data_IF_238802131357
#
_entry.id   IF_238802131357
#
_cell.length_a   1.000
_cell.length_b   1.000
_cell.length_c   1.000
_cell.angle_alpha   90.00
_cell.angle_beta   90.00
_cell.angle_gamma   90.00
#
_symmetry.space_group_name_H-M   'P 1'
#
loop_
_entity.id
_entity.type
_entity.pdbx_description
1 polymer ?
#
# COMPACT_ATOMS: atom_id res chain seq x y z
N UNK A 1 -37.08 -15.93 4.64
CA UNK A 1 -37.01 -14.03 4.91
C UNK A 1 -36.12 -14.20 6.37
N UNK A 2 -36.19 -14.71 7.15
CA UNK A 2 -35.35 -14.87 8.41
C UNK A 2 -33.70 -15.03 8.11
N UNK A 3 -33.49 -15.52 7.35
CA UNK A 3 -32.08 -16.11 7.32
C UNK A 3 -31.53 -14.49 6.91
N UNK A 4 -31.60 -13.78 6.10
CA UNK A 4 -31.07 -12.84 5.75
C UNK A 4 -31.20 -11.40 6.61
N UNK A 5 -31.96 -11.73 7.86
CA UNK A 5 -31.45 -10.83 8.69
C UNK A 5 -30.83 -10.77 9.84
N UNK A 6 -29.78 -12.03 10.21
CA UNK A 6 -29.46 -12.88 10.74
C UNK A 6 -27.63 -12.80 10.06
N UNK A 7 -27.36 -12.55 9.01
CA UNK A 7 -26.34 -12.58 8.40
C UNK A 7 -25.87 -10.55 8.73
N UNK A 8 -26.96 -9.89 8.44
CA UNK A 8 -26.96 -8.43 8.70
C UNK A 8 -26.17 -8.33 10.09
N UNK A 9 -26.70 -8.91 11.15
CA UNK A 9 -26.89 -8.53 12.46
C UNK A 9 -25.42 -9.10 12.75
N UNK A 10 -25.19 -10.42 12.28
CA UNK A 10 -23.67 -10.32 12.38
C UNK A 10 -22.53 -9.92 11.89
N UNK A 11 -22.64 -8.89 10.75
CA UNK A 11 -21.83 -7.91 10.52
C UNK A 11 -22.22 -6.78 10.90
N UNK A 12 -23.17 -6.41 11.36
CA UNK A 12 -23.52 -5.42 12.27
C UNK A 12 -22.65 -5.51 13.33
N UNK A 13 -22.66 -6.72 13.85
CA UNK A 13 -21.94 -6.78 15.45
C UNK A 13 -19.94 -6.60 15.63
N UNK A 14 -19.96 -7.47 13.91
CA UNK A 14 -18.13 -7.40 13.63
C UNK A 14 -17.72 -5.85 13.96
N UNK A 15 -18.65 -5.39 12.78
CA UNK A 15 -18.03 -3.81 12.47
C UNK A 15 -18.08 -2.84 14.25
N UNK A 16 -19.09 -3.27 14.90
CA UNK A 16 -19.00 -2.32 16.07
C UNK A 16 -18.41 -2.71 17.25
N UNK A 17 -17.82 -3.90 17.28
CA UNK A 17 -16.71 -4.39 18.19
C UNK A 17 -15.57 -4.39 17.91
N UNK A 18 -15.08 -3.59 16.23
CA UNK A 18 -13.99 -3.21 16.24
C UNK A 18 -14.13 -1.81 16.84
N UNK A 19 -14.73 -1.29 16.38
CA UNK A 19 -14.65 0.40 17.04
C UNK A 19 -14.73 0.29 18.42
N UNK A 20 -15.45 -0.89 19.33
CA UNK A 20 -15.54 -0.57 20.85
C UNK A 20 -13.70 -1.24 21.37
N UNK A 21 -13.37 -1.94 20.66
CA UNK A 21 -12.33 -2.35 20.85
C UNK A 21 -11.44 -1.15 20.71
N UNK A 22 -11.03 0.18 19.93
CA UNK A 22 -10.39 1.55 19.98
C UNK A 22 -10.63 1.76 21.00
N UNK A 23 -12.66 2.52 21.03
CA UNK A 23 -12.80 3.14 22.08
C UNK A 23 -11.86 2.73 23.35
N UNK A 24 -12.39 1.39 23.71
CA UNK A 24 -11.94 0.87 24.60
C UNK A 24 -10.71 1.50 25.06
N UNK A 25 -9.87 0.75 24.14
CA UNK A 25 -8.43 1.00 24.50
C UNK A 25 -7.41 2.11 24.73
N UNK A 26 -8.35 2.97 23.82
CA UNK A 26 -7.93 5.06 23.68
C UNK A 26 -8.37 5.38 25.31
N UNK A 27 -9.49 4.20 25.95
CA UNK A 27 -10.23 5.19 26.95
C UNK A 27 -9.95 4.93 29.01
N UNK A 28 -8.87 3.73 28.06
CA UNK A 28 -8.00 3.22 29.37
C UNK A 28 -6.31 4.37 29.65
N UNK A 29 -6.56 4.72 30.68
CA UNK A 29 -5.55 5.02 31.38
C UNK A 29 -4.04 4.44 30.65
N UNK A 30 -3.58 4.58 30.23
CA UNK A 30 -2.26 3.91 29.35
C UNK A 30 -1.07 3.13 29.99
N UNK A 31 -0.97 3.40 31.29
CA UNK A 31 -0.48 2.95 32.92
C UNK A 31 -1.22 1.63 33.73
N UNK A 32 -2.36 1.78 32.51
CA UNK A 32 -3.36 0.70 33.25
C UNK A 32 -2.91 -0.54 32.74
N UNK A 33 -2.58 -0.83 31.08
CA UNK A 33 -2.56 -1.55 30.23
C UNK A 33 -1.40 -2.34 29.93
N UNK A 34 -0.63 -1.99 31.05
CA UNK A 34 0.59 -2.72 31.32
C UNK A 34 1.48 -2.70 29.97
N UNK A 35 1.26 -2.45 28.88
CA UNK A 35 1.81 -2.86 27.42
C UNK A 35 2.77 -1.58 27.05
N UNK A 36 3.96 -1.98 26.43
CA UNK A 36 4.69 -0.98 25.46
C UNK A 36 4.18 -0.55 24.71
N UNK A 37 4.62 0.88 23.98
CA UNK A 37 4.16 1.29 22.83
C UNK A 37 3.78 0.29 21.60
N UNK A 38 5.35 -0.42 21.82
CA UNK A 38 4.77 -1.06 20.34
C UNK A 38 4.52 -2.86 20.55
N UNK A 39 4.10 -3.07 21.72
CA UNK A 39 3.02 -4.31 22.08
C UNK A 39 1.90 -3.88 22.03
N UNK A 40 1.33 -2.76 22.48
CA UNK A 40 0.00 -2.29 21.91
C UNK A 40 -0.43 -1.80 20.98
N UNK A 41 0.20 -1.62 19.67
CA UNK A 41 0.14 -1.44 18.31
C UNK A 41 -0.14 -2.94 17.84
N UNK A 42 0.84 -3.81 17.67
CA UNK A 42 1.03 -5.51 17.82
C UNK A 42 -0.09 -5.77 18.06
N UNK A 43 -0.50 -6.14 19.41
CA UNK A 43 -2.03 -6.42 20.02
C UNK A 43 -2.81 -5.97 19.09
N UNK A 44 -3.13 -4.51 19.35
CA UNK A 44 -4.37 -4.29 18.49
C UNK A 44 -4.34 -5.14 16.92
N UNK A 45 -3.15 -5.10 16.14
CA UNK A 45 -3.72 -5.33 14.93
C UNK A 45 -3.63 -7.09 14.57
N UNK A 46 -3.10 -7.56 15.69
CA UNK A 46 -3.44 -9.30 15.97
C UNK A 46 -4.60 -9.52 15.51
N UNK A 47 -5.37 -8.74 17.05
CA UNK A 47 -6.64 -8.88 17.72
C UNK A 47 -7.60 -8.04 16.02
N UNK A 48 -7.44 -7.17 15.56
CA UNK A 48 -7.64 -7.15 14.15
C UNK A 48 -7.84 -8.31 12.62
N UNK A 49 -7.11 -9.07 13.04
CA UNK A 49 -6.76 -10.21 12.22
C UNK A 49 -5.94 -9.82 11.09
N UNK A 50 -4.87 -8.76 11.05
CA UNK A 50 -3.68 -8.32 10.41
C UNK A 50 -2.50 -9.28 10.39
N UNK A 51 -1.91 -9.67 9.46
CA UNK A 51 -0.52 -10.42 9.64
C UNK A 51 0.13 -9.49 10.33
N UNK A 52 0.74 -10.24 10.81
CA UNK A 52 2.21 -9.77 11.58
C UNK A 52 3.79 -10.85 10.99
N UNK A 53 4.39 -10.20 10.22
CA UNK A 53 6.07 -11.30 10.41
C UNK A 53 6.85 -10.75 11.20
N UNK A 54 7.63 -11.56 11.59
CA UNK A 54 8.56 -11.02 12.65
C UNK A 54 10.45 -11.17 11.61
N UNK A 55 10.43 -12.06 10.30
CA UNK A 55 11.28 -12.42 9.62
C UNK A 55 11.24 -11.48 8.61
N UNK A 56 11.78 -10.05 8.60
CA UNK A 56 11.89 -9.19 7.66
C UNK A 56 13.04 -8.66 7.26
N UNK A 57 13.32 -8.07 6.30
CA UNK A 57 14.50 -6.75 6.16
C UNK A 57 13.60 -5.84 5.58
N UNK A 58 13.71 -4.10 6.02
CA UNK A 58 13.30 -3.25 5.56
C UNK A 58 14.26 -2.43 5.19
N UNK A 59 14.60 -1.80 4.42
CA UNK A 59 15.35 -0.41 3.28
C UNK A 59 14.27 0.58 3.02
N UNK A 60 14.30 1.81 3.49
CA UNK A 60 13.95 2.97 3.20
C UNK A 60 14.38 3.39 1.76
N UNK A 61 13.70 3.40 0.72
CA UNK A 61 14.04 4.62 0.16
C UNK A 61 13.58 6.01 -0.27
N UNK A 62 14.32 6.92 -0.05
CA UNK A 62 13.91 8.08 0.49
C UNK A 62 13.77 9.37 -0.60
N UNK A 63 13.76 8.85 -1.55
CA UNK A 63 13.55 9.69 -2.98
C UNK A 63 13.48 8.80 -4.64
N UNK A 64 12.67 9.06 -5.58
CA UNK A 64 12.61 8.51 -6.68
C UNK A 64 13.59 8.03 -7.14
N UNK A 65 14.67 8.75 -7.09
CA UNK A 65 15.76 8.15 -7.67
C UNK A 65 16.26 6.50 -6.75
N UNK A 66 16.27 6.97 -5.57
CA UNK A 66 16.83 5.20 -5.04
C UNK A 66 16.04 4.28 -5.42
N UNK A 67 14.46 5.10 -5.07
CA UNK A 67 13.65 3.53 -5.71
C UNK A 67 13.50 3.22 -7.03
N UNK A 68 13.78 3.83 -8.09
CA UNK A 68 14.27 3.46 -9.00
C UNK A 68 14.98 2.74 -9.29
N UNK A 69 16.68 3.00 -9.35
CA UNK A 69 17.54 2.34 -9.45
C UNK A 69 16.98 1.23 -8.58
N UNK A 70 16.91 0.80 -7.44
CA UNK A 70 17.03 -0.57 -6.62
C UNK A 70 15.80 -1.28 -7.13
N UNK A 71 14.62 -0.44 -7.50
CA UNK A 71 13.34 -1.22 -8.24
C UNK A 71 13.67 -1.83 -9.74
N UNK A 72 14.19 -1.13 -10.37
CA UNK A 72 15.41 -1.51 -11.84
C UNK A 72 16.33 -2.60 -11.56
N UNK A 73 17.39 -2.71 -10.40
CA UNK A 73 18.22 -3.59 -10.35
C UNK A 73 17.19 -4.82 -9.75
N UNK A 74 16.60 -4.90 -9.18
CA UNK A 74 15.44 -6.38 -8.61
C UNK A 74 14.80 -6.68 -9.87
N UNK A 75 14.10 -6.08 -10.59
CA UNK A 75 13.96 -6.21 -11.75
C UNK A 75 14.23 -6.70 -12.87
N UNK A 76 16.13 -6.53 -13.20
CA UNK A 76 17.36 -7.16 -14.26
C UNK A 76 17.55 -8.63 -13.53
N UNK A 77 17.46 -8.80 -12.16
CA UNK A 77 17.73 -10.07 -11.69
C UNK A 77 16.80 -11.12 -11.51
N UNK A 78 14.85 -10.28 -11.98
CA UNK A 78 13.78 -11.52 -11.61
C UNK A 78 14.35 -12.41 -12.69
N UNK A 79 13.63 -13.89 -11.69
CA UNK A 79 13.93 -14.90 -12.59
C UNK A 79 12.88 -15.70 -13.00
N UNK A 80 11.26 -16.24 -12.51
CA UNK A 80 10.31 -16.43 -12.24
C UNK A 80 9.13 -15.23 -12.94
N UNK A 81 8.97 -14.50 -11.96
CA UNK A 81 7.51 -13.09 -12.40
C UNK A 81 8.09 -11.91 -11.37
N UNK A 82 7.30 -10.89 -12.59
CA UNK A 82 7.47 -9.49 -11.84
C UNK A 82 6.17 -9.18 -11.53
N UNK A 83 5.53 -8.77 -10.39
CA UNK A 83 3.80 -8.42 -10.28
C UNK A 83 3.92 -6.69 -9.91
N UNK A 84 2.83 -5.96 -10.58
CA UNK A 84 3.12 -4.75 -10.45
C UNK A 84 1.76 -4.00 -10.34
N UNK A 85 1.60 -3.40 -9.06
CA UNK A 85 0.10 -2.67 -8.87
C UNK A 85 0.60 -1.52 -8.59
N UNK A 86 0.00 -0.37 -9.58
CA UNK A 86 0.16 1.17 -9.08
C UNK A 86 -1.11 1.78 -9.30
N UNK A 87 -1.43 2.93 -8.66
CA UNK A 87 -2.04 3.60 -9.26
C UNK A 87 -2.33 4.34 -10.54
N UNK A 88 -1.37 4.81 -11.06
CA UNK A 88 -1.07 4.90 -12.44
C UNK A 88 0.89 4.81 -12.39
N UNK A 89 1.02 4.53 -13.94
CA UNK A 89 2.11 4.52 -14.98
C UNK A 89 1.94 5.48 -15.66
N UNK A 90 2.47 6.78 -15.36
CA UNK A 90 2.62 7.58 -16.11
C UNK A 90 3.27 7.28 -17.57
N UNK A 91 2.92 7.63 -19.00
CA UNK A 91 3.32 7.88 -20.13
C UNK A 91 4.78 8.65 -20.27
N UNK A 92 5.71 8.36 -19.33
CA UNK A 92 7.23 9.54 -19.74
C UNK A 92 8.19 8.44 -19.16
N UNK A 93 9.43 9.11 -19.34
CA UNK A 93 10.81 8.27 -19.30
C UNK A 93 10.88 7.04 -18.63
N UNK A 94 10.61 7.20 -17.11
CA UNK A 94 10.65 6.31 -16.24
C UNK A 94 9.78 5.07 -16.59
N UNK A 95 8.50 5.33 -16.49
CA UNK A 95 7.56 4.16 -17.41
C UNK A 95 7.93 3.72 -18.61
N UNK A 96 8.41 4.50 -19.71
CA UNK A 96 9.17 4.03 -20.45
C UNK A 96 9.85 2.96 -20.41
N UNK A 97 11.01 3.23 -19.52
CA UNK A 97 12.69 2.43 -19.10
C UNK A 97 11.72 1.23 -18.44
N UNK A 98 11.30 1.34 -17.65
CA UNK A 98 10.47 0.09 -16.72
C UNK A 98 9.88 -0.76 -17.65
N UNK A 99 9.46 -0.88 -18.63
CA UNK A 99 8.67 -1.54 -19.53
C UNK A 99 9.04 -1.98 -20.93
N UNK A 100 10.76 -0.61 -21.08
CA UNK A 100 11.23 -1.68 -21.87
C UNK A 100 12.08 -2.89 -21.12
N UNK A 101 12.82 -2.41 -19.62
CA UNK A 101 12.87 -3.55 -18.73
C UNK A 101 12.47 -4.63 -18.97
N UNK A 102 11.05 -4.61 -18.37
CA UNK A 102 9.90 -5.59 -18.47
C UNK A 102 9.54 -6.88 -19.49
N UNK A 103 9.89 -5.78 -20.68
CA UNK A 103 9.84 -6.51 -22.06
C UNK A 103 11.15 -7.40 -22.50
N UNK A 104 12.36 -7.05 -22.26
CA UNK A 104 13.25 -7.60 -21.91
C UNK A 104 13.65 -9.17 -20.86
N UNK A 105 12.92 -9.00 -19.83
CA UNK A 105 12.77 -10.06 -19.10
C UNK A 105 11.12 -11.11 -19.41
N UNK A 106 10.59 -10.02 -20.01
CA UNK A 106 9.59 -11.30 -21.11
C UNK A 106 10.59 -12.54 -21.67
N UNK A 107 11.25 -11.39 -22.56
CA UNK A 107 11.55 -12.65 -23.58
C UNK A 107 13.01 -13.74 -22.76
N UNK A 108 13.70 -13.25 -21.53
CA UNK A 108 14.49 -14.12 -20.52
C UNK A 108 13.03 -15.44 -20.37
N UNK A 109 12.13 -15.38 -20.57
CA UNK A 109 10.69 -16.30 -19.94
C UNK A 109 10.50 -15.62 -18.75
N UNK A 110 10.36 -14.45 -18.51
CA UNK A 110 9.92 -14.19 -16.48
C UNK A 110 8.76 -13.71 -17.04
N UNK A 111 7.31 -13.98 -16.55
CA UNK A 111 6.10 -13.74 -16.37
C UNK A 111 6.11 -12.16 -15.50
N UNK A 112 5.42 -11.34 -16.77
CA UNK A 112 5.14 -10.13 -16.16
C UNK A 112 3.93 -9.68 -16.02
N UNK A 113 3.31 -9.01 -14.76
CA UNK A 113 2.01 -8.70 -14.87
C UNK A 113 1.93 -7.29 -14.15
N UNK A 114 1.35 -6.48 -14.53
CA UNK A 114 0.73 -5.55 -14.09
C UNK A 114 -0.75 -4.76 -13.91
N UNK A 115 -1.00 -4.06 -13.26
CA UNK A 115 -2.24 -3.02 -12.87
C UNK A 115 -2.46 -2.23 -12.94
N UNK A 116 -3.05 -1.11 -13.10
CA UNK A 116 -3.44 0.16 -12.86
C UNK A 116 -4.86 0.75 -12.44
N UNK A 117 -4.92 1.80 -11.80
CA UNK A 117 -5.99 2.17 -11.43
C UNK A 117 -6.76 2.89 -12.81
N UNK A 118 -8.19 2.66 -13.27
CA UNK A 118 -8.31 3.19 -14.37
C UNK A 118 -9.03 4.75 -14.12
N UNK A 119 -9.35 5.28 -12.85
CA UNK A 119 -9.19 6.69 -12.30
C UNK A 119 -8.01 7.39 -12.15
N UNK A 120 -6.51 6.89 -11.75
CA UNK A 120 -5.28 7.13 -11.68
C UNK A 120 -5.17 7.48 -12.99
N UNK A 121 -4.73 6.58 -14.10
CA UNK A 121 -4.97 6.60 -15.05
C UNK A 121 -5.54 7.63 -15.92
N UNK A 122 -6.72 8.04 -15.93
CA UNK A 122 -7.50 9.21 -16.28
C UNK A 122 -6.84 10.78 -16.11
N UNK A 123 -7.25 10.41 -14.64
CA UNK A 123 -6.66 11.78 -14.00
C UNK A 123 -4.98 12.65 -13.90
N UNK A 124 -4.38 11.52 -14.83
CA UNK A 124 -3.33 12.14 -14.61
C UNK A 124 -2.94 12.63 -16.16
N UNK A 125 -1.77 13.83 -15.97
CA UNK A 125 -2.07 14.67 -17.58
C UNK A 125 -0.82 14.01 -18.32
N UNK A 126 -0.70 12.26 -18.39
CA UNK A 126 -0.06 11.86 -19.17
C UNK A 126 -0.18 10.18 -19.11
N UNK A 127 -1.38 10.05 -19.75
CA UNK A 127 -2.17 8.67 -19.40
C UNK A 127 -1.72 7.44 -20.20
N UNK A 128 -1.31 6.21 -20.01
CA UNK A 128 -1.16 4.98 -20.90
C UNK A 128 -2.83 5.32 -21.95
N UNK A 129 -2.71 5.68 -23.18
CA UNK A 129 -3.18 5.57 -24.18
C UNK A 129 -3.63 4.03 -24.25
N UNK A 130 -4.69 4.01 -25.41
CA UNK A 130 -5.07 2.41 -25.82
C UNK A 130 -3.73 1.75 -26.43
N UNK A 131 -3.05 2.72 -27.56
CA UNK A 131 -1.86 2.41 -28.16
C UNK A 131 -1.04 2.11 -27.59
N UNK A 132 -0.87 2.22 -26.32
CA UNK A 132 0.12 2.33 -25.28
C UNK A 132 0.57 1.22 -24.52
N UNK A 133 -1.34 0.85 -24.66
CA UNK A 133 -1.45 -0.56 -23.78
C UNK A 133 -1.17 -1.82 -24.56
N UNK A 134 -1.65 -1.43 -25.95
CA UNK A 134 -1.35 -2.36 -26.98
C UNK A 134 -0.14 -2.76 -27.28
N UNK A 135 1.10 -1.57 -27.28
CA UNK A 135 2.31 -1.89 -27.56
C UNK A 135 2.77 -2.73 -26.49
N UNK A 136 2.77 -2.19 -25.23
CA UNK A 136 3.23 -3.39 -24.17
C UNK A 136 2.52 -4.33 -23.97
N UNK A 137 1.38 -4.42 -23.88
CA UNK A 137 0.97 -6.31 -24.46
C UNK A 137 1.37 -7.45 -25.77
N UNK A 138 1.62 -6.10 -27.14
CA UNK A 138 2.49 -6.78 -28.07
C UNK A 138 3.86 -7.09 -27.59
N UNK A 139 4.56 -6.96 -26.69
CA UNK A 139 6.12 -7.43 -25.81
C UNK A 139 5.67 -8.75 -24.69
N UNK A 140 4.60 -8.77 -24.89
CA UNK A 140 4.20 -10.10 -23.61
C UNK A 140 3.69 -9.80 -22.09
N UNK A 141 3.93 -8.35 -21.97
CA UNK A 141 3.52 -8.10 -20.66
C UNK A 141 1.98 -8.08 -20.50
N UNK A 142 1.45 -8.97 -19.21
CA UNK A 142 0.02 -9.06 -19.33
C UNK A 142 -0.26 -7.31 -18.60
N UNK A 143 -0.97 -6.71 -19.18
CA UNK A 143 -1.21 -5.21 -18.12
C UNK A 143 -2.97 -5.20 -18.80
N UNK A 144 -3.26 -4.40 -17.67
CA UNK A 144 -4.85 -4.20 -17.17
C UNK A 144 -5.48 -3.38 -15.91
N UNK A 145 -6.43 -2.98 -16.49
CA UNK A 145 -6.86 -1.51 -15.68
C UNK A 145 -8.10 -2.24 -14.93
N UNK A 146 -7.60 -1.99 -13.39
CA UNK A 146 -8.40 -1.80 -12.19
C UNK A 146 -9.39 -1.00 -12.45
N UNK A 147 -10.62 -1.60 -12.11
CA UNK A 147 -12.00 -1.50 -12.21
C UNK A 147 -12.60 -0.32 -13.10
N UNK A 148 -12.33 -0.54 -14.94
CA UNK A 148 -12.57 0.47 -15.61
C UNK A 148 -13.87 0.83 -15.93
N UNK A 149 -14.07 2.39 -16.06
CA UNK A 149 -15.47 3.22 -15.83
C UNK A 149 -16.48 2.06 -17.25
N UNK A 150 -17.51 1.47 -16.30
CA UNK A 150 -18.39 1.38 -17.36
C UNK A 150 -19.58 1.94 -16.82
N UNK A 151 -20.65 2.26 -17.95
CA UNK A 151 -22.35 2.45 -17.54
C UNK A 151 -23.11 1.61 -16.65
N UNK A 152 -23.45 2.07 -15.67
CA UNK A 152 -23.68 3.40 -15.65
C UNK A 152 -22.26 3.86 -14.26
N UNK A 153 -21.74 4.98 -14.72
CA UNK A 153 -20.62 5.16 -14.13
C UNK A 153 -20.63 5.53 -12.50
N UNK A 154 -21.82 5.85 -11.66
CA UNK A 154 -22.11 6.24 -10.64
C UNK A 154 -21.68 4.70 -9.69
N UNK A 155 -21.55 3.82 -9.37
CA UNK A 155 -21.24 2.84 -8.61
C UNK A 155 -19.72 2.03 -8.88
N UNK A 156 -18.68 2.84 -9.48
CA UNK A 156 -17.25 2.58 -9.26
C UNK A 156 -16.71 3.96 -9.03
N UNK A 157 -17.09 5.21 -8.74
CA UNK A 157 -16.22 6.35 -8.38
C UNK A 157 -15.27 6.37 -7.23
N UNK A 158 -15.85 5.61 -6.03
CA UNK A 158 -15.53 5.35 -4.82
C UNK A 158 -14.63 3.89 -4.50
N UNK A 159 -14.57 3.09 -5.55
CA UNK A 159 -14.16 1.70 -5.34
C UNK A 159 -12.63 1.82 -6.28
N UNK A 160 -11.65 2.41 -5.44
CA UNK A 160 -10.16 3.14 -6.49
C UNK A 160 -9.26 2.28 -5.50
N UNK A 161 -8.15 1.43 -6.65
CA UNK A 161 -6.83 1.20 -6.16
C UNK A 161 -5.77 1.86 -6.08
N UNK A 162 -5.67 2.44 -4.72
CA UNK A 162 -4.73 3.49 -4.51
C UNK A 162 -2.90 2.91 -4.08
N UNK A 163 -3.03 1.35 -4.01
CA UNK A 163 -1.78 0.93 -3.58
C UNK A 163 -0.64 0.91 -5.19
N UNK A 164 0.00 0.75 -4.47
CA UNK A 164 1.52 0.58 -4.93
C UNK A 164 2.44 -0.85 -4.70
N UNK A 165 2.36 -1.61 -4.91
CA UNK A 165 2.86 -2.64 -4.57
C UNK A 165 3.89 -3.07 -5.84
N UNK A 166 4.91 -3.72 -6.07
CA UNK A 166 5.74 -4.63 -7.01
C UNK A 166 6.31 -5.88 -5.82
N UNK A 167 5.92 -7.11 -6.74
CA UNK A 167 6.37 -8.40 -6.27
C UNK A 167 7.92 -8.77 -7.37
N UNK A 168 8.59 -9.11 -7.26
CA UNK A 168 9.49 -9.42 -7.46
C UNK A 168 10.07 -11.11 -7.07
N UNK A 169 9.74 -12.14 -8.01
CA UNK A 169 10.31 -13.86 -7.40
C UNK A 169 9.29 -14.10 -6.30
N UNK A 170 8.98 -13.33 -5.68
CA UNK A 170 7.80 -13.67 -4.13
C UNK A 170 9.02 -13.68 -3.30
N UNK A 171 10.18 -12.67 -3.55
CA UNK A 171 11.46 -12.52 -2.47
C UNK A 171 11.53 -11.49 -1.91
N UNK A 172 11.41 -10.22 -3.14
CA UNK A 172 11.51 -8.75 -2.90
C UNK A 172 10.28 -8.51 -3.28
N UNK A 173 9.84 -7.27 -2.29
CA UNK A 173 8.11 -6.75 -2.85
C UNK A 173 9.16 -5.04 -2.17
N UNK A 174 8.04 -4.38 -2.54
CA UNK A 174 8.20 -2.40 -2.81
C UNK A 174 6.96 -2.44 -2.55
N UNK A 175 6.33 -1.35 -1.21
CA UNK A 175 5.61 -0.47 -1.53
C UNK A 175 5.75 0.52 -0.38
N UNK A 176 4.38 1.80 -0.58
CA UNK A 176 5.33 3.06 -0.80
C UNK A 176 3.80 3.96 -0.94
N UNK A 177 4.55 5.71 -0.87
CA UNK A 177 3.75 6.32 -1.40
C UNK A 177 3.96 6.88 -3.11
N UNK A 178 4.76 6.38 -3.54
CA UNK A 178 5.32 6.62 -4.87
C UNK A 178 4.98 5.65 -6.37
N UNK A 179 4.19 6.28 -7.17
CA UNK A 179 4.29 5.65 -8.34
C UNK A 179 5.14 5.56 -9.04
N UNK A 180 4.35 5.31 -10.66
CA UNK A 180 5.81 5.38 -11.76
C UNK A 180 5.45 6.57 -12.26
N UNK A 181 6.77 7.53 -12.25
CA UNK A 181 6.32 8.71 -12.65
C UNK A 181 7.82 9.46 -12.37
N UNK A 182 8.18 10.20 -13.51
CA UNK A 182 9.54 11.30 -13.82
C UNK A 182 9.62 11.98 -12.81
N UNK A 183 8.37 12.75 -11.73
CA UNK A 183 8.65 14.01 -11.13
C UNK A 183 8.68 13.68 -9.56
N UNK A 184 9.08 12.36 -9.21
CA UNK A 184 10.06 11.63 -8.45
C UNK A 184 10.83 11.83 -8.08
N UNK A 185 11.94 11.91 -9.23
CA UNK A 185 13.01 11.98 -9.73
C UNK A 185 13.58 13.75 -10.09
N UNK A 186 12.48 14.18 -10.53
CA UNK A 186 12.65 15.85 -11.20
C UNK A 186 12.02 16.69 -10.58
N UNK A 187 11.12 16.56 -9.96
CA UNK A 187 9.99 17.34 -9.25
C UNK A 187 8.98 17.99 -10.59
N UNK A 188 8.32 18.57 -10.07
CA UNK A 188 7.39 19.35 -10.68
C UNK A 188 7.82 21.00 -10.53
N UNK A 189 7.30 21.65 -11.67
CA UNK A 189 7.75 23.32 -12.30
C UNK A 189 7.39 24.28 -11.31
N UNK A 190 6.01 23.73 -10.91
CA UNK A 190 5.41 24.53 -9.82
C UNK A 190 5.25 24.36 -8.31
N UNK A 191 5.99 23.54 -7.93
CA UNK A 191 6.31 22.54 -6.56
C UNK A 191 7.35 22.74 -6.39
N UNK A 192 8.35 22.17 -7.20
CA UNK A 192 10.04 21.94 -7.07
C UNK A 192 9.87 20.46 -7.26
N UNK A 193 11.09 20.17 -5.97
CA UNK A 193 11.49 18.88 -5.89
C UNK A 193 10.11 18.35 -4.56
N UNK A 194 10.24 17.16 -5.25
CA UNK A 194 9.04 16.29 -4.62
C UNK A 194 9.58 14.85 -4.10
N UNK A 195 9.53 15.37 -2.53
CA UNK A 195 9.58 14.19 -1.77
C UNK A 195 8.52 13.12 -1.13
N UNK A 196 8.97 12.02 -1.43
CA UNK A 196 7.95 10.92 -1.09
C UNK A 196 9.07 9.72 -0.49
N UNK A 197 8.22 8.75 0.20
CA UNK A 197 8.70 7.99 0.60
C UNK A 197 8.58 6.27 0.15
N UNK A 198 9.64 5.07 -0.22
CA UNK A 198 9.22 3.61 -0.46
C UNK A 198 9.70 2.49 0.43
N UNK A 199 9.24 1.50 0.23
CA UNK A 199 9.96 0.36 0.70
C UNK A 199 10.66 -0.49 0.26
N UNK A 200 11.40 -0.89 0.22
CA UNK A 200 12.29 -2.34 -0.31
C UNK A 200 11.79 -3.32 1.01
N UNK A 201 11.37 -4.49 1.01
CA UNK A 201 11.15 -5.55 1.79
C UNK A 201 11.83 -6.68 1.21
N UNK A 202 12.32 -7.54 2.16
CA UNK A 202 12.63 -8.70 1.93
C UNK A 202 11.82 -10.34 3.27
N UNK A 203 11.49 -10.80 3.15
CA UNK A 203 10.85 -11.84 4.74
C UNK A 203 9.47 -12.13 4.17
N UNK A 204 9.43 -12.57 5.17
CA UNK A 204 7.65 -12.86 5.00
C UNK A 204 6.92 -12.13 4.76
N UNK A 205 6.44 -11.05 5.19
CA UNK A 205 5.93 -9.54 4.27
C UNK A 205 5.74 -9.66 3.50
N UNK A 206 6.58 -9.96 2.39
CA UNK A 206 6.45 -10.19 0.70
C UNK A 206 5.22 -11.21 0.42
N UNK A 207 4.96 -12.06 1.17
CA UNK A 207 4.10 -13.21 0.60
C UNK A 207 2.64 -12.66 0.85
N UNK A 208 2.24 -11.18 2.02
CA UNK A 208 1.51 -10.76 2.01
C UNK A 208 1.18 -9.57 1.06
N UNK A 209 1.96 -8.87 0.83
CA UNK A 209 1.67 -8.15 -0.60
C UNK A 209 1.40 -8.72 -1.96
N UNK A 210 1.96 -10.00 -1.67
CA UNK A 210 1.74 -11.28 -3.04
C UNK A 210 0.34 -11.14 -2.82
N UNK A 211 0.03 -11.85 -1.73
CA UNK A 211 -1.37 -12.33 -1.87
C UNK A 211 -2.84 -10.78 -2.54
N UNK A 212 -2.07 -9.82 -1.93
CA UNK A 212 -2.73 -9.11 -2.23
C UNK A 212 -3.15 -8.76 -3.50
N UNK A 213 -1.73 -8.68 -4.57
CA UNK A 213 -1.80 -8.45 -6.04
C UNK A 213 -2.68 -9.60 -6.39
N UNK A 214 -2.23 -10.72 -6.03
CA UNK A 214 -2.64 -12.34 -6.40
C UNK A 214 -4.03 -12.47 -6.50
N UNK A 215 -4.55 -11.77 -5.33
CA UNK A 215 -6.04 -11.57 -4.99
C UNK A 215 -7.38 -10.88 -5.68
N UNK A 216 -6.16 -9.54 -6.12
CA UNK A 216 -7.49 -8.34 -7.10
C UNK A 216 -6.95 -8.92 -8.64
N UNK A 217 -5.43 -9.30 -9.11
CA UNK A 217 -5.35 -9.58 -10.47
C UNK A 217 -6.23 -10.91 -10.58
N UNK A 218 -6.69 -12.21 -9.92
CA UNK A 218 -7.06 -12.87 -10.26
C UNK A 218 -8.85 -12.26 -10.22
N UNK A 219 -9.21 -11.89 -9.52
CA UNK A 219 -10.79 -11.25 -9.82
C UNK A 219 -10.47 -10.26 -10.48
N UNK A 220 -10.19 -9.65 -10.87
CA UNK A 220 -9.89 -8.47 -12.16
C UNK A 220 -9.99 -9.44 -13.50
N UNK A 221 -9.02 -10.51 -13.57
CA UNK A 221 -8.99 -11.13 -15.12
C UNK A 221 -9.58 -12.07 -15.16
N UNK A 222 -10.20 -12.80 -14.16
CA UNK A 222 -11.11 -14.04 -14.19
C UNK A 222 -9.76 -15.30 -14.63
N UNK A 223 -8.47 -15.29 -14.10
CA UNK A 223 -7.22 -15.87 -13.87
C UNK A 223 -7.53 -16.75 -12.57
N UNK A 224 -6.87 -17.35 -12.27
CA UNK A 224 -6.38 -18.46 -11.06
C UNK A 224 -4.80 -18.55 -10.79
N UNK A 225 -3.95 -17.70 -10.57
CA UNK A 225 -2.72 -17.52 -10.32
C UNK A 225 -2.49 -17.89 -8.86
N UNK A 226 -1.74 -18.88 -8.98
CA UNK A 226 -1.20 -19.11 -7.26
C UNK A 226 -0.07 -20.16 -7.08
N UNK A 227 -0.16 -20.72 -6.40
CA UNK A 227 0.77 -21.89 -5.82
C UNK A 227 2.29 -21.83 -5.60
N UNK A 228 2.63 -22.76 -4.92
CA UNK A 228 4.05 -22.62 -4.42
C UNK A 228 5.24 -21.62 -5.02
N UNK A 229 5.05 -21.77 -6.30
CA UNK A 229 6.18 -20.96 -7.14
C UNK A 229 5.73 -19.37 -7.16
N UNK A 230 4.91 -18.94 -6.40
CA UNK A 230 4.58 -17.26 -6.30
C UNK A 230 4.91 -16.78 -4.86
N UNK A 231 4.89 -17.77 -3.92
CA UNK A 231 5.14 -17.93 -2.40
C UNK A 231 6.55 -18.96 -1.97
N UNK A 232 7.72 -18.24 -2.26
CA UNK A 232 8.92 -19.28 -1.83
C UNK A 232 9.08 -19.01 -0.18
N UNK A 233 9.79 -19.98 0.16
CA UNK A 233 10.08 -19.96 1.61
C UNK A 233 11.49 -18.96 1.68
N UNK A 234 10.92 -17.75 2.67
CA UNK A 234 12.57 -17.10 3.08
C UNK A 234 13.11 -17.30 3.80
N UNK A 235 14.54 -17.14 3.80
CA UNK A 235 15.69 -17.74 4.87
C UNK A 235 15.35 -17.31 5.95
N UNK A 236 15.80 -17.38 7.09
CA UNK A 236 15.37 -16.71 8.87
C UNK A 236 16.45 -15.57 8.34
N UNK A 237 15.88 -14.36 8.84
CA UNK A 237 16.87 -13.35 9.27
C UNK A 237 17.60 -13.94 10.50
N UNK A 238 18.90 -14.07 11.00
CA UNK A 238 19.28 -13.84 11.78
C UNK A 238 20.22 -12.64 12.86
N UNK A 239 20.10 -11.30 11.96
CA UNK A 239 20.90 -10.63 12.47
C UNK A 239 20.15 -9.69 12.80
N UNK A 240 20.44 -8.73 13.61
CA UNK A 240 19.81 -7.18 14.03
C UNK A 240 19.65 -6.80 12.98
N UNK A 241 19.08 -6.87 12.04
CA UNK A 241 17.95 -6.28 10.84
C UNK A 241 16.83 -6.51 10.69
N UNK A 242 16.70 -7.67 11.31
CA UNK A 242 15.41 -8.30 11.68
C UNK A 242 14.28 -7.06 12.15
N UNK A 243 13.07 -7.43 11.30
CA UNK A 243 11.89 -6.07 11.84
C UNK A 243 10.82 -7.06 11.65
N UNK A 244 10.06 -6.45 12.61
CA UNK A 244 8.43 -6.95 12.58
C UNK A 244 7.94 -6.03 11.60
N UNK A 245 6.81 -6.70 10.75
CA UNK A 245 6.43 -6.03 9.91
C UNK A 245 4.78 -6.53 10.09
N UNK A 246 4.28 -5.55 9.89
CA UNK A 246 2.32 -5.64 9.27
C UNK A 246 1.72 -5.33 8.27
N UNK A 247 1.36 -5.82 7.70
CA UNK A 247 0.68 -5.07 5.87
C UNK A 247 -0.50 -4.92 6.39
N UNK A 248 -1.14 -3.86 6.52
CA UNK A 248 -2.22 -3.41 7.32
C UNK A 248 -2.92 -3.00 5.45
N UNK A 249 -3.62 -4.09 4.71
CA UNK A 249 -4.51 -3.76 3.78
C UNK A 249 -5.80 -3.41 3.61
N UNK A 250 -6.36 -2.26 3.02
CA UNK A 250 -7.71 -1.75 3.11
C UNK A 250 -9.16 -1.55 2.00
N UNK A 251 -9.92 -2.42 1.73
CA UNK A 251 -10.69 -2.04 0.82
C UNK A 251 -11.70 -1.38 1.33
N UNK A 252 -12.59 -0.46 0.06
CA UNK A 252 -14.07 -0.19 0.41
C UNK A 252 -15.23 -0.61 1.12
N UNK A 253 -15.16 -1.90 0.48
CA UNK A 253 -16.42 -3.21 1.21
C UNK A 253 -16.16 -3.83 2.70
N UNK A 254 -14.34 -3.49 2.71
CA UNK A 254 -13.96 -4.58 3.48
C UNK A 254 -12.91 -3.82 4.31
N UNK A 255 -13.02 -3.94 5.61
CA UNK A 255 -11.84 -2.95 6.73
C UNK A 255 -12.07 -1.51 6.28
N UNK A 256 -12.90 -0.75 5.85
CA UNK A 256 -13.16 0.28 5.37
C UNK A 256 -12.81 1.26 6.29
N UNK A 257 -12.08 0.97 7.61
CA UNK A 257 -11.82 1.93 8.68
C UNK A 257 -10.05 1.17 9.02
N UNK A 258 -9.52 0.18 8.54
CA UNK A 258 -8.70 -0.53 9.75
C UNK A 258 -7.72 0.66 9.58
N UNK A 259 -7.21 1.21 8.50
CA UNK A 259 -5.97 2.30 8.21
C UNK A 259 -6.42 3.60 9.33
N UNK A 260 -7.09 3.53 9.04
CA UNK A 260 -7.64 4.69 10.22
C UNK A 260 -7.21 4.78 11.58
N UNK A 261 -7.50 3.36 12.26
CA UNK A 261 -7.23 2.67 13.18
C UNK A 261 -6.36 2.33 13.65
N UNK A 262 -5.04 1.47 12.86
CA UNK A 262 -3.84 1.30 12.75
C UNK A 262 -3.07 2.61 13.05
N UNK A 263 -3.57 3.89 12.75
CA UNK A 263 -2.99 5.35 12.65
C UNK A 263 -3.06 5.57 13.93
N UNK A 264 -4.57 5.88 14.51
CA UNK A 264 -5.21 5.90 16.05
C UNK A 264 -4.25 5.34 16.64
N UNK A 265 -4.37 4.16 16.45
CA UNK A 265 -3.07 3.17 17.66
C UNK A 265 -2.09 3.42 17.98
N UNK A 266 -1.23 3.88 16.81
CA UNK A 266 0.40 4.35 16.43
C UNK A 266 -0.25 5.62 17.19
N UNK A 267 -0.37 6.89 17.42
CA UNK A 267 -0.58 7.94 17.80
C UNK A 267 -0.83 7.79 19.55
N UNK A 268 -1.56 7.20 19.43
CA UNK A 268 -2.36 7.10 20.75
C UNK A 268 -1.08 6.06 21.61
N UNK A 269 -0.10 5.17 21.13
CA UNK A 269 0.61 4.36 22.06
C UNK A 269 1.83 5.31 21.74
N UNK A 270 2.49 6.06 21.65
CA UNK A 270 3.24 7.49 21.33
C UNK A 270 3.66 7.80 22.81
N UNK A 271 4.94 7.67 23.51
CA UNK A 271 5.54 8.25 24.81
C UNK A 271 6.43 9.20 24.41
N UNK A 272 7.17 9.92 23.29
CA UNK A 272 7.84 11.14 23.22
C UNK A 272 7.60 12.39 22.13
N UNK A 273 7.27 11.72 21.23
CA UNK A 273 7.31 12.61 20.00
C UNK A 273 6.27 12.00 18.74
N UNK A 274 4.86 12.40 17.96
CA UNK A 274 4.75 12.12 17.14
C UNK A 274 4.85 13.60 15.88
N UNK A 275 5.16 13.09 14.90
CA UNK A 275 5.52 13.73 13.43
C UNK A 275 4.79 12.96 12.54
N UNK A 276 3.90 13.80 12.05
CA UNK A 276 2.88 13.67 10.88
C UNK A 276 3.43 14.60 9.18
N UNK A 277 3.78 14.08 8.61
CA UNK A 277 4.14 14.50 7.42
C UNK A 277 2.87 14.32 6.16
N UNK A 278 2.35 14.83 5.98
CA UNK A 278 1.08 15.19 4.96
C UNK A 278 1.05 16.01 4.29
N UNK A 279 0.86 15.73 2.66
CA UNK A 279 0.29 17.06 1.94
C UNK A 279 -1.34 17.30 2.43
N UNK A 280 -2.09 16.56 2.46
CA UNK A 280 -3.53 16.51 2.42
C UNK A 280 -3.97 15.96 4.14
N UNK A 281 -4.07 17.06 4.69
CA UNK A 281 -3.81 16.47 6.25
C UNK A 281 -5.60 16.42 6.53
N UNK A 282 -6.11 15.53 6.13
CA UNK A 282 -7.49 15.66 6.99
C UNK A 282 -8.08 14.31 7.66
N UNK A 283 -7.62 14.48 8.58
CA UNK A 283 -7.70 13.43 10.02
C UNK A 283 -9.45 12.98 10.33
N UNK A 284 -9.36 11.73 10.35
CA UNK A 284 -10.76 11.37 10.95
C UNK A 284 -10.86 11.57 12.13
N UNK A 285 -12.20 11.04 12.62
CA UNK A 285 -12.62 11.16 14.23
C UNK A 285 -11.61 10.20 15.06
N UNK A 286 -11.40 9.48 14.90
CA UNK A 286 -10.66 8.26 15.32
C UNK A 286 -8.78 8.71 15.50
N UNK A 287 -8.50 9.48 14.66
CA UNK A 287 -7.37 9.94 14.35
C UNK A 287 -7.22 11.46 15.18
N UNK A 288 -8.63 12.36 15.11
CA UNK A 288 -8.25 13.45 15.89
C UNK A 288 -8.28 13.08 17.59
N UNK A 289 -9.17 11.76 17.63
CA UNK A 289 -9.02 11.45 18.92
C UNK A 289 -7.76 11.27 20.01
N UNK A 290 -6.97 10.47 18.84
CA UNK A 290 -6.02 9.79 19.12
C UNK A 290 -5.09 11.03 19.80
N UNK A 291 -4.71 12.24 18.43
CA UNK A 291 -3.92 12.93 18.83
C UNK A 291 -4.19 13.92 19.96
N UNK A 292 -5.48 14.51 20.33
CA UNK A 292 -6.10 14.91 21.27
C UNK A 292 -5.27 14.30 22.12
N UNK A 293 -5.98 12.95 22.83
CA UNK A 293 -5.23 11.97 23.66
C UNK A 293 -4.04 12.17 24.23
N UNK A 294 -3.21 12.08 22.91
CA UNK A 294 -1.82 12.21 22.66
C UNK A 294 -0.91 13.27 23.20
N UNK A 295 -1.48 15.09 22.70
CA UNK A 295 -1.25 15.85 23.44
C UNK A 295 -1.32 15.82 24.92
N UNK A 296 -2.68 15.65 25.49
CA UNK A 296 -3.10 15.69 27.13
C UNK A 296 -2.18 15.10 27.53
N UNK A 297 -1.63 14.13 27.21
CA UNK A 297 -0.37 13.09 27.78
C UNK A 297 1.20 14.11 27.91
N UNK A 298 1.01 14.94 27.35
CA UNK A 298 2.38 16.06 27.06
C UNK A 298 3.42 15.00 26.15
N UNK A 299 2.94 14.83 25.05
CA UNK A 299 3.63 14.14 24.28
C UNK A 299 3.79 15.02 23.15
N UNK A 300 5.03 15.33 22.58
CA UNK A 300 5.01 16.51 21.15
C UNK A 300 4.83 15.95 20.26
N UNK A 301 3.96 16.94 19.68
CA UNK A 301 3.21 16.47 18.64
C UNK A 301 3.32 17.70 17.13
N UNK A 302 4.33 17.09 16.19
CA UNK A 302 4.83 18.12 15.14
C UNK A 302 3.96 17.62 13.97
N UNK A 303 3.09 18.13 12.67
CA UNK A 303 2.08 18.16 11.78
C UNK A 303 3.04 19.53 11.05
N UNK A 304 3.14 18.44 9.70
CA UNK A 304 3.98 19.09 8.34
C UNK A 304 3.12 19.06 7.26
N UNK A 305 2.43 19.98 6.83
CA UNK A 305 1.82 20.21 5.72
C UNK A 305 2.06 20.66 4.17
N UNK A 306 2.09 20.34 3.16
CA UNK A 306 2.71 21.14 2.24
C UNK A 306 2.29 22.37 1.96
N UNK A 307 3.15 23.57 1.68
CA UNK A 307 2.71 25.03 1.68
C UNK A 307 1.91 25.04 0.33
N UNK A 308 2.43 24.24 -0.73
CA UNK A 308 1.52 24.53 -2.13
C UNK A 308 1.03 23.46 -2.31
N UNK A 309 0.06 23.58 -3.02
CA UNK A 309 -1.26 22.04 -3.14
C UNK A 309 -1.11 21.92 -4.94
N UNK A 310 -0.55 20.45 -5.03
CA UNK A 310 -0.70 19.99 -6.36
C UNK A 310 -2.18 19.38 -7.14
N UNK A 311 -3.21 19.84 -6.64
CA UNK A 311 -4.41 19.81 -6.33
C UNK A 311 -5.29 21.16 -6.86
N UNK A 312 -5.95 21.40 -7.80
CA UNK A 312 -6.53 22.31 -8.10
C UNK A 312 -7.71 22.41 -7.41
N UNK A 313 -8.00 23.43 -5.51
CA UNK A 313 -9.35 23.81 -5.66
C UNK A 313 -10.10 24.35 -6.25
#
# INVERSE_FOLDING_TARGET
MKLRIFILFLFLSLLHVQADVIDSLMTQPRDSIGLTSDSLVLHFLEESGIPISDNNKVKLLKSGREKFIDLFEAIREAKHHVHLEYFNFRNDSIANALFTLLAEKVKEGVEVRAMFDAFGNWSNNKPLKKKHLKKIREQGIEIVKFDPFTFPYINHAAHRDHRKIAVIDGKVAYTGGMNIADYYINGLPKIGTWRDMHMRIEGDAVNDLQEIFLTIWNKETKQNIGGEAYFPQHEEQTDSTNIVVAIVDRTPKKNSRMLSHAYAMSIYSAQKNVHIVNPYFVPTSSIKKALNRTIDRGVDVTIMVSSASDIPF
#
